data_IF_701892082016
#
_entry.id   IF_701892082016
#
_cell.length_a   1.000
_cell.length_b   1.000
_cell.length_c   1.000
_cell.angle_alpha   90.00
_cell.angle_beta   90.00
_cell.angle_gamma   90.00
#
_symmetry.space_group_name_H-M   'P 1'
#
loop_
_entity.id
_entity.type
_entity.pdbx_description
1 polymer ?
#
# COMPACT_ATOMS: atom_id res chain seq x y z
N UNK A 1 23.66 -15.18 19.02
CA UNK A 1 23.95 -14.72 17.69
C UNK A 1 22.38 -14.84 17.16
N UNK A 2 21.75 -14.40 17.10
CA UNK A 2 20.61 -14.16 16.37
C UNK A 2 20.25 -14.63 14.91
N UNK A 3 19.48 -15.63 14.38
CA UNK A 3 19.72 -16.13 12.84
C UNK A 3 19.16 -14.96 11.95
N UNK A 4 19.67 -14.67 11.08
CA UNK A 4 19.28 -13.64 9.91
C UNK A 4 17.88 -13.22 10.08
N UNK A 5 17.10 -12.91 9.96
CA UNK A 5 15.64 -12.54 9.67
C UNK A 5 15.20 -12.84 8.38
N UNK A 6 14.39 -13.69 8.25
CA UNK A 6 13.96 -14.05 6.44
C UNK A 6 13.43 -12.79 6.08
N UNK A 7 13.55 -12.59 5.47
CA UNK A 7 12.86 -11.82 4.29
C UNK A 7 11.45 -12.20 4.03
N UNK A 8 10.59 -11.34 4.78
CA UNK A 8 9.24 -11.98 4.28
C UNK A 8 8.56 -11.49 3.20
N UNK A 9 8.63 -12.38 1.68
CA UNK A 9 8.84 -11.69 0.43
C UNK A 9 7.49 -11.63 -0.24
N UNK A 10 6.15 -12.18 0.83
CA UNK A 10 4.43 -12.61 0.77
C UNK A 10 3.75 -12.42 1.48
N UNK A 11 3.13 -11.63 1.52
CA UNK A 11 2.22 -11.13 3.10
C UNK A 11 0.57 -11.67 2.91
N UNK A 12 0.77 -13.02 2.53
CA UNK A 12 -0.58 -13.56 2.54
C UNK A 12 -0.16 -15.28 2.40
N UNK A 13 1.48 -15.64 2.48
CA UNK A 13 1.78 -17.44 2.89
C UNK A 13 1.88 -17.73 3.95
N UNK A 14 1.31 -19.05 4.44
CA UNK A 14 2.38 -19.26 5.67
C UNK A 14 3.32 -19.90 5.45
N UNK A 15 4.11 -19.02 6.69
CA UNK A 15 5.88 -19.09 6.78
C UNK A 15 5.76 -20.28 7.76
N UNK A 16 6.70 -20.82 7.65
CA UNK A 16 7.26 -21.90 8.33
C UNK A 16 8.48 -21.76 9.16
N UNK A 17 8.31 -21.45 10.60
CA UNK A 17 9.11 -21.42 11.08
C UNK A 17 9.61 -22.91 11.77
N UNK A 18 10.92 -23.52 12.15
CA UNK A 18 11.44 -24.46 12.86
C UNK A 18 12.24 -24.42 14.00
N UNK A 19 11.35 -24.42 14.93
CA UNK A 19 12.46 -24.15 16.76
C UNK A 19 13.28 -24.83 16.88
N UNK A 20 14.28 -24.64 17.46
CA UNK A 20 15.38 -25.29 18.10
C UNK A 20 14.85 -26.54 18.77
N UNK A 21 13.47 -27.18 19.31
CA UNK A 21 12.71 -28.24 19.65
C UNK A 21 11.99 -29.07 18.75
N UNK A 22 12.61 -28.69 17.34
CA UNK A 22 12.02 -29.48 16.61
C UNK A 22 10.24 -29.17 15.96
N UNK A 23 9.89 -28.34 17.25
CA UNK A 23 8.26 -28.02 16.63
C UNK A 23 8.23 -26.91 15.78
N UNK A 24 7.38 -27.36 14.95
CA UNK A 24 6.53 -26.21 13.18
C UNK A 24 5.75 -25.10 13.73
N UNK A 25 5.95 -24.19 13.82
CA UNK A 25 4.60 -22.94 13.52
C UNK A 25 4.78 -22.62 12.80
N UNK A 26 3.65 -22.40 12.01
CA UNK A 26 3.13 -22.28 10.74
C UNK A 26 2.52 -19.87 11.37
N UNK A 27 3.04 -19.17 10.42
CA UNK A 27 2.54 -17.90 10.74
C UNK A 27 2.31 -17.09 9.82
N UNK A 28 1.05 -16.37 8.99
CA UNK A 28 1.37 -15.40 7.95
C UNK A 28 1.32 -13.77 8.76
N UNK A 29 1.55 -12.92 8.28
CA UNK A 29 1.47 -11.66 8.05
C UNK A 29 0.06 -11.25 7.43
N UNK A 30 -0.95 -10.20 8.60
CA UNK A 30 -1.75 -9.52 7.77
C UNK A 30 -2.09 -8.56 7.59
N UNK A 31 -1.52 -7.03 7.32
CA UNK A 31 -1.22 -5.63 7.83
C UNK A 31 -3.10 -5.50 7.31
N UNK A 32 -3.65 -4.87 8.45
CA UNK A 32 -5.19 -4.41 8.45
C UNK A 32 -5.39 -2.64 8.65
N UNK A 33 -4.29 -2.59 9.30
CA UNK A 33 -4.36 -1.25 9.86
C UNK A 33 -2.93 -1.01 10.55
N UNK A 34 -2.76 0.70 10.99
CA UNK A 34 -2.17 1.62 11.33
C UNK A 34 -2.02 1.80 12.92
N UNK A 35 -1.67 0.67 13.69
CA UNK A 35 -1.86 1.38 15.05
C UNK A 35 -3.12 1.05 15.99
N UNK A 36 -3.87 0.02 14.96
CA UNK A 36 -5.33 -0.25 15.04
C UNK A 36 -6.22 0.76 14.42
N UNK A 37 -6.09 1.57 14.22
CA UNK A 37 -6.76 2.08 13.25
C UNK A 37 -6.45 2.55 11.85
N UNK A 38 -7.64 2.83 10.57
CA UNK A 38 -7.49 3.10 9.41
C UNK A 38 -7.57 1.41 8.68
N UNK A 39 -7.44 1.44 7.38
CA UNK A 39 -8.12 0.38 6.65
C UNK A 39 -6.77 0.06 5.54
N UNK A 40 -6.44 -0.91 4.33
CA UNK A 40 -5.76 -1.52 4.14
C UNK A 40 -4.97 -0.03 3.10
N UNK A 41 -5.55 0.65 3.02
CA UNK A 41 -5.37 1.89 1.79
C UNK A 41 -4.50 3.40 2.95
N UNK A 42 -4.56 2.95 4.13
CA UNK A 42 -3.99 3.87 5.36
C UNK A 42 -2.27 3.10 4.97
N UNK A 43 -2.54 1.92 5.27
CA UNK A 43 -1.49 1.02 5.69
C UNK A 43 -0.41 1.06 4.11
N UNK A 44 -0.96 1.07 2.78
CA UNK A 44 -0.36 1.65 1.37
C UNK A 44 0.02 3.04 1.60
N UNK A 45 -0.57 3.81 2.10
CA UNK A 45 -0.08 5.08 2.47
C UNK A 45 1.21 5.22 3.19
N UNK A 46 1.55 4.71 4.23
CA UNK A 46 2.36 4.75 5.24
C UNK A 46 3.83 3.30 4.83
N UNK A 47 3.64 2.76 3.70
CA UNK A 47 4.66 1.72 3.05
C UNK A 47 5.29 2.46 2.11
N UNK A 48 4.77 3.32 1.63
CA UNK A 48 5.24 3.84 -0.19
C UNK A 48 6.63 3.50 -0.29
N UNK A 49 6.77 3.19 -1.33
CA UNK A 49 8.27 2.79 -1.84
C UNK A 49 8.96 3.72 -2.28
N UNK A 50 8.61 5.20 -2.80
CA UNK A 50 9.39 6.10 -3.16
C UNK A 50 8.46 7.55 -2.87
N UNK A 51 9.20 8.88 -3.32
CA UNK A 51 8.49 9.74 -3.01
C UNK A 51 7.20 9.99 -4.05
N UNK A 52 6.16 10.73 -3.29
CA UNK A 52 5.28 10.76 -3.98
C UNK A 52 4.16 12.33 -4.29
N UNK A 53 5.00 12.99 -4.97
CA UNK A 53 4.57 14.17 -5.02
C UNK A 53 2.98 14.48 -5.92
N UNK A 54 2.86 13.96 -6.36
CA UNK A 54 1.38 14.26 -7.30
C UNK A 54 0.31 13.60 -6.21
N UNK A 55 0.45 12.58 -5.34
CA UNK A 55 -0.51 12.49 -4.19
C UNK A 55 -0.71 12.97 -3.03
N UNK A 56 0.48 13.63 -2.73
CA UNK A 56 1.24 14.64 -1.28
C UNK A 56 0.71 15.77 -1.90
N UNK A 57 0.12 16.27 -2.89
CA UNK A 57 -0.31 17.69 -3.65
C UNK A 57 -1.80 17.58 -3.64
N UNK A 58 -2.82 16.61 -2.90
CA UNK A 58 -4.07 16.58 -3.00
C UNK A 58 -4.35 16.92 -1.12
N UNK A 59 -3.61 16.79 -0.51
CA UNK A 59 -3.58 17.56 0.89
C UNK A 59 -4.14 18.93 0.64
N UNK A 60 -3.37 19.58 -0.64
CA UNK A 60 -3.41 21.05 -0.74
C UNK A 60 -5.25 20.97 -1.30
N UNK A 61 -5.52 19.98 -1.78
CA UNK A 61 -6.89 19.87 -2.69
C UNK A 61 -7.78 19.36 -1.26
N UNK A 62 -7.50 18.45 -0.68
CA UNK A 62 -8.26 18.73 0.59
C UNK A 62 -8.58 19.88 1.75
N UNK A 63 -7.65 20.45 1.33
CA UNK A 63 -7.65 21.18 2.28
C UNK A 63 -8.34 23.13 1.69
N UNK A 64 -8.23 22.95 0.31
CA UNK A 64 -9.29 23.90 -0.61
C UNK A 64 -10.63 23.39 -0.26
N UNK A 65 -10.62 22.15 0.29
CA UNK A 65 -12.16 21.69 0.05
C UNK A 65 -12.87 21.98 1.46
N UNK A 66 -11.89 22.04 2.53
CA UNK A 66 -12.26 22.29 3.77
C UNK A 66 -12.82 23.95 3.57
N UNK A 67 -11.78 24.69 3.17
CA UNK A 67 -12.18 25.78 3.10
C UNK A 67 -13.89 26.43 2.27
N UNK A 68 -14.12 25.36 1.61
CA UNK A 68 -15.36 25.97 0.91
C UNK A 68 -16.15 24.92 1.68
N UNK A 69 -16.32 24.70 2.78
CA UNK A 69 -17.36 23.78 3.58
C UNK A 69 -17.37 22.15 3.46
N UNK A 70 -16.53 21.84 2.36
CA UNK A 70 -16.64 20.38 1.76
C UNK A 70 -16.03 19.75 2.85
N UNK A 71 -15.74 18.69 3.11
CA UNK A 71 -15.20 17.71 3.75
C UNK A 71 -15.37 16.33 2.75
N UNK A 72 -14.04 15.33 2.90
CA UNK A 72 -13.89 13.90 2.28
C UNK A 72 -13.92 13.49 3.61
N UNK A 73 -13.77 12.29 3.57
CA UNK A 73 -13.77 11.01 4.75
C UNK A 73 -12.03 10.69 4.58
N UNK A 74 -11.29 10.22 5.07
CA UNK A 74 -10.09 9.95 5.55
C UNK A 74 -9.91 8.51 4.37
N UNK A 75 -10.87 7.60 4.49
CA UNK A 75 -11.05 6.58 3.66
C UNK A 75 -11.06 6.86 2.76
N UNK A 76 -11.92 7.62 2.07
CA UNK A 76 -12.32 8.18 0.47
C UNK A 76 -10.91 8.93 0.16
N UNK A 77 -10.21 9.61 1.16
CA UNK A 77 -9.09 10.47 0.66
C UNK A 77 -8.26 9.48 0.26
N UNK A 78 -8.02 8.71 0.91
CA UNK A 78 -6.48 7.73 1.00
C UNK A 78 -6.81 6.75 -0.26
N UNK A 79 -8.06 6.64 -0.55
CA UNK A 79 -8.30 5.43 -1.83
C UNK A 79 -7.59 6.56 -3.34
N UNK A 80 -8.68 7.81 -3.21
CA UNK A 80 -7.82 9.00 -4.08
C UNK A 80 -6.12 9.10 -4.08
N UNK A 81 -5.39 9.31 -2.96
CA UNK A 81 -4.37 9.27 -2.67
C UNK A 81 -3.86 8.51 -3.54
N UNK A 82 -4.00 6.98 -2.91
CA UNK A 82 -3.31 5.99 -3.53
C UNK A 82 -3.13 5.63 -4.89
N UNK A 83 -4.63 5.98 -5.76
CA UNK A 83 -4.95 6.27 -7.14
C UNK A 83 -3.91 6.80 -8.01
N UNK A 84 -3.93 8.34 -7.49
CA UNK A 84 -2.61 9.09 -7.91
C UNK A 84 -1.40 8.80 -7.42
N UNK A 85 -1.18 8.15 -6.35
CA UNK A 85 0.25 7.90 -6.30
C UNK A 85 0.43 6.37 -7.07
N UNK A 86 0.02 5.51 -7.52
CA UNK A 86 0.45 4.71 -8.82
C UNK A 86 0.02 5.25 -9.79
N UNK A 87 -0.71 6.00 -10.38
CA UNK A 87 -0.39 6.10 -11.23
C UNK A 87 0.53 7.43 -11.99
N UNK A 88 1.07 8.70 -10.98
CA UNK A 88 1.69 9.53 -11.57
C UNK A 88 3.29 9.43 -10.84
N UNK A 89 3.28 9.13 -9.41
CA UNK A 89 4.50 9.11 -9.02
C UNK A 89 5.10 7.54 -9.13
N UNK A 90 4.39 6.14 -9.15
CA UNK A 90 4.96 5.20 -9.41
C UNK A 90 4.92 4.30 -11.04
N UNK A 91 3.65 5.25 -11.70
CA UNK A 91 3.81 4.29 -13.24
C UNK A 91 5.32 4.72 -14.17
N UNK A 92 5.71 3.79 -14.99
CA UNK A 92 6.55 3.98 -15.77
C UNK A 92 5.50 5.01 -17.27
N UNK A 93 6.46 5.87 -18.02
CA UNK A 93 5.94 6.67 -18.79
C UNK A 93 5.41 6.20 -19.99
N UNK A 94 5.83 4.91 -20.01
CA UNK A 94 4.66 3.81 -20.78
C UNK A 94 3.75 3.21 -20.37
N UNK A 95 3.40 2.68 -19.27
CA UNK A 95 2.44 2.57 -18.64
C UNK A 95 1.31 3.05 -18.94
N UNK A 96 1.76 4.56 -18.51
CA UNK A 96 0.62 5.76 -18.21
C UNK A 96 -0.06 5.64 -19.53
N UNK A 97 0.55 5.34 -20.72
CA UNK A 97 -0.76 5.00 -21.86
C UNK A 97 -1.89 4.50 -21.84
N UNK A 98 -1.68 3.29 -20.57
CA UNK A 98 -2.61 2.23 -20.49
C UNK A 98 -2.62 2.04 -19.21
N UNK A 99 -2.90 3.61 -18.17
CA UNK A 99 -2.85 3.48 -16.85
C UNK A 99 -3.98 2.76 -16.30
N UNK A 100 -4.97 2.66 -16.87
CA UNK A 100 -6.57 2.61 -16.34
C UNK A 100 -6.11 0.75 -16.57
N UNK A 101 -5.22 0.12 -16.67
CA UNK A 101 -5.10 -1.60 -16.60
C UNK A 101 -3.98 -1.90 -15.86
N UNK A 102 -2.81 -0.83 -15.84
CA UNK A 102 -1.48 -1.23 -15.73
C UNK A 102 -1.22 -0.53 -14.32
N UNK A 103 -1.70 1.02 -14.04
CA UNK A 103 -1.38 1.79 -12.99
C UNK A 103 -2.65 1.49 -11.96
N UNK A 104 -3.21 0.90 -11.44
CA UNK A 104 -4.27 0.85 -10.33
C UNK A 104 -4.06 -0.37 -9.66
N UNK A 105 -5.20 -0.41 -8.30
CA UNK A 105 -5.27 -0.98 -7.53
C UNK A 105 -5.21 -2.79 -8.05
N UNK A 106 -6.01 -3.06 -9.30
CA UNK A 106 -6.33 -4.42 -10.14
C UNK A 106 -4.55 -4.71 -10.60
N UNK A 107 -3.94 -3.67 -10.99
CA UNK A 107 -2.98 -4.04 -11.63
C UNK A 107 -1.60 -4.89 -10.88
N UNK A 108 -1.98 -4.41 -9.31
CA UNK A 108 -0.67 -4.98 -8.74
C UNK A 108 -1.21 -6.49 -8.50
N UNK A 109 -1.91 -7.54 -9.31
CA UNK A 109 -1.93 -8.49 -9.01
C UNK A 109 -1.81 -9.13 -10.57
N UNK A 110 -1.45 -8.46 -11.70
CA UNK A 110 -1.85 -9.12 -13.13
C UNK A 110 -0.19 -8.97 -13.38
N UNK A 111 1.17 -9.07 -12.95
CA UNK A 111 2.42 -9.66 -13.09
C UNK A 111 3.10 -10.73 -12.80
N UNK A 112 1.94 -11.77 -12.39
CA UNK A 112 2.30 -13.47 -12.43
C UNK A 112 1.32 -13.99 -12.60
N UNK A 113 1.07 -14.25 -14.07
CA UNK A 113 0.65 -15.59 -15.26
C UNK A 113 1.28 -15.75 -15.92
#
# INVERSE_FOLDING_TARGET
>A
MYPEAEDIRETSQLYRLTTIEDQITEFACYFTNVEGQGELETVLKKIKSQDSTYADCLEDWRNCLNKQEKSIKDKDFDKFWISNYLRFDTCSTEDKKQAGRKCNMNGLGASQS
#
